data_IF_200764388636
#
_entry.id   IF_200764388636
#
_cell.length_a   1.000
_cell.length_b   1.000
_cell.length_c   1.000
_cell.angle_alpha   90.00
_cell.angle_beta   90.00
_cell.angle_gamma   90.00
#
_symmetry.space_group_name_H-M   'P 1'
#
loop_
_entity.id
_entity.type
_entity.pdbx_description
1 polymer ?
#
# COMPACT_ATOMS: atom_id res chain seq x y z
N UNK A 1 18.26 -2.67 -14.66
CA UNK A 1 19.00 -2.35 -13.47
C UNK A 1 18.84 -4.34 -12.69
N UNK A 2 19.89 -4.83 -12.85
CA UNK A 2 19.75 -6.12 -12.25
C UNK A 2 20.09 -6.42 -11.03
N UNK A 3 19.39 -6.80 -10.14
CA UNK A 3 19.47 -6.78 -8.75
C UNK A 3 20.18 -8.05 -8.26
N UNK A 4 21.19 -8.27 -7.89
CA UNK A 4 21.67 -9.68 -7.71
C UNK A 4 21.50 -9.58 -5.88
N UNK A 5 20.33 -10.12 -5.86
CA UNK A 5 20.23 -10.28 -4.10
C UNK A 5 19.85 -11.95 -3.84
N UNK A 6 21.40 -12.46 -3.70
CA UNK A 6 21.40 -14.05 -3.56
C UNK A 6 21.65 -14.42 -2.28
N UNK A 7 21.55 -13.62 -0.90
CA UNK A 7 22.38 -14.06 0.51
C UNK A 7 22.04 -13.39 1.15
N UNK A 8 21.19 -12.54 1.37
CA UNK A 8 20.64 -11.91 2.49
C UNK A 8 19.37 -10.65 1.76
N UNK A 9 18.44 -10.20 2.82
CA UNK A 9 17.63 -9.19 2.60
C UNK A 9 18.56 -7.86 2.37
N UNK A 10 18.03 -6.71 1.72
CA UNK A 10 18.44 -5.38 1.41
C UNK A 10 18.62 -4.76 2.32
N UNK A 11 17.30 -5.04 3.54
CA UNK A 11 16.80 -4.09 4.12
C UNK A 11 17.46 -4.64 6.11
N UNK A 12 17.89 -3.50 6.36
CA UNK A 12 18.12 -3.94 7.97
C UNK A 12 16.86 -4.62 8.66
N UNK A 13 17.07 -5.27 9.83
CA UNK A 13 15.49 -6.13 10.43
C UNK A 13 15.16 -4.49 11.21
N UNK A 14 15.65 -3.67 11.62
CA UNK A 14 14.93 -2.43 11.89
C UNK A 14 13.86 -1.55 10.95
N UNK A 15 14.26 -1.66 9.90
CA UNK A 15 13.48 -1.64 8.61
C UNK A 15 12.46 -2.44 8.38
N UNK A 16 12.48 -3.33 8.29
CA UNK A 16 11.35 -4.64 7.94
C UNK A 16 10.59 -4.64 9.37
N UNK A 17 10.93 -4.54 10.59
CA UNK A 17 10.07 -4.68 11.24
C UNK A 17 9.43 -3.28 11.46
N UNK A 18 9.71 -1.85 11.13
CA UNK A 18 8.99 -0.69 10.58
C UNK A 18 7.93 -0.66 9.98
N UNK A 19 7.99 -1.39 8.99
CA UNK A 19 7.05 -1.91 7.79
C UNK A 19 6.19 -2.64 8.28
N UNK A 20 6.15 -3.20 9.52
CA UNK A 20 5.42 -4.06 9.82
C UNK A 20 4.43 -3.58 11.11
N UNK A 21 4.58 -2.49 10.86
CA UNK A 21 4.10 -1.84 12.63
C UNK A 21 2.69 -1.13 11.60
N UNK A 22 2.20 -0.76 10.48
CA UNK A 22 0.86 -0.17 10.58
C UNK A 22 0.28 -1.81 10.16
N UNK A 23 0.81 -2.76 9.09
CA UNK A 23 -0.34 -3.87 9.46
C UNK A 23 -0.54 -4.32 10.91
N UNK A 24 0.37 -4.61 11.61
CA UNK A 24 0.00 -4.78 12.87
C UNK A 24 -0.70 -4.06 13.95
N UNK A 25 -0.99 -2.53 13.29
CA UNK A 25 -2.04 -1.85 13.83
C UNK A 25 -3.56 -2.22 13.22
N UNK A 26 -3.64 -2.50 12.26
CA UNK A 26 -5.10 -3.12 11.51
C UNK A 26 -5.13 -4.03 12.00
N UNK A 27 -4.00 -5.50 12.20
CA UNK A 27 -4.62 -6.86 13.01
C UNK A 27 -4.97 -6.41 14.14
N UNK A 28 -3.99 -5.53 15.40
CA UNK A 28 -4.61 -5.39 16.43
C UNK A 28 -6.34 -4.88 16.38
N UNK A 29 -6.43 -4.17 15.70
CA UNK A 29 -8.03 -3.38 15.70
C UNK A 29 -9.06 -4.27 14.71
N UNK A 30 -8.81 -5.64 14.76
CA UNK A 30 -9.45 -6.37 13.63
C UNK A 30 -9.80 -5.55 12.89
N UNK A 31 -9.31 -5.32 11.56
CA UNK A 31 -8.96 -4.42 10.57
C UNK A 31 -8.84 -5.48 9.30
N UNK A 32 -9.78 -6.05 8.36
CA UNK A 32 -9.26 -6.89 7.35
C UNK A 32 -8.84 -5.72 6.39
N UNK A 33 -7.56 -6.25 6.18
CA UNK A 33 -6.58 -5.48 5.04
C UNK A 33 -5.89 -7.28 4.32
N UNK A 34 -5.42 -6.33 3.02
CA UNK A 34 -4.22 -7.00 2.15
C UNK A 34 -3.38 -6.53 1.93
N UNK A 35 -2.04 -7.08 2.18
CA UNK A 35 -1.10 -6.24 1.86
C UNK A 35 -0.75 -6.89 0.06
N UNK A 36 -0.17 -5.33 -0.79
CA UNK A 36 0.04 -5.45 -2.18
C UNK A 36 1.32 -5.10 -2.33
N UNK A 37 1.06 -4.75 -4.13
CA UNK A 37 2.55 -4.45 -4.60
C UNK A 37 3.76 -5.13 -4.05
N UNK A 38 4.32 -4.36 -3.59
CA UNK A 38 6.51 -4.70 -3.39
C UNK A 38 6.13 -5.57 -2.36
N UNK A 39 5.64 -5.02 -1.40
CA UNK A 39 5.67 -5.86 -0.20
C UNK A 39 5.06 -7.27 0.13
N UNK A 40 3.88 -7.02 -0.83
CA UNK A 40 3.44 -8.33 -0.93
C UNK A 40 4.38 -9.32 -1.99
N UNK A 41 4.67 -8.64 -2.91
CA UNK A 41 6.19 -9.91 -3.76
C UNK A 41 7.27 -10.43 -2.60
N UNK A 42 7.87 -8.99 -1.48
CA UNK A 42 8.65 -9.11 -1.12
C UNK A 42 8.42 -10.27 0.40
N UNK A 43 7.52 -10.58 0.85
CA UNK A 43 6.93 -11.13 2.36
C UNK A 43 6.23 -12.56 2.07
N UNK A 44 4.76 -12.42 0.81
CA UNK A 44 4.39 -13.70 0.62
C UNK A 44 5.30 -14.39 -0.42
N UNK A 45 5.65 -13.80 -1.32
CA UNK A 45 6.85 -14.33 -2.69
C UNK A 45 8.02 -14.87 -2.22
N UNK A 46 8.21 -14.15 -1.63
CA UNK A 46 9.71 -13.64 -1.14
C UNK A 46 10.87 -13.54 -2.44
N UNK A 47 10.05 -12.70 -2.94
CA UNK A 47 11.01 -11.99 -4.70
C UNK A 47 12.00 -10.90 -4.22
N UNK A 48 13.18 -10.76 -4.12
CA UNK A 48 14.02 -9.51 -3.28
C UNK A 48 13.51 -8.66 -4.27
N UNK A 49 13.17 -7.56 -3.67
CA UNK A 49 12.85 -6.06 -4.17
C UNK A 49 13.11 -5.36 -2.68
N UNK A 50 13.75 -4.18 -3.85
CA UNK A 50 13.97 -2.83 -3.02
C UNK A 50 13.03 -2.38 -2.24
N UNK A 51 12.67 -2.17 -0.83
CA UNK A 51 11.51 -1.85 -0.33
C UNK A 51 11.29 -0.18 -0.97
N UNK A 52 10.22 0.22 -1.65
CA UNK A 52 9.43 1.73 -1.05
C UNK A 52 8.38 1.97 -0.29
N UNK A 53 7.07 2.28 -1.10
CA UNK A 53 5.74 2.12 -0.43
C UNK A 53 5.36 1.10 0.16
N UNK A 54 4.99 1.19 1.54
CA UNK A 54 3.72 0.12 2.12
C UNK A 54 1.97 0.32 1.26
N UNK A 55 2.25 -0.70 0.60
CA UNK A 55 0.74 -0.33 -0.03
C UNK A 55 -0.33 -1.36 0.43
N UNK A 56 -1.18 -1.29 1.52
CA UNK A 56 -2.24 -2.05 2.61
C UNK A 56 -3.59 -1.40 1.66
N UNK A 57 -4.41 -2.62 1.15
CA UNK A 57 -5.66 -2.44 0.62
C UNK A 57 -6.52 -3.15 2.18
N UNK A 58 -7.62 -2.36 1.94
CA UNK A 58 -8.74 -1.95 3.16
C UNK A 58 -9.91 -2.00 2.36
N UNK A 59 -10.92 -2.80 3.06
CA UNK A 59 -12.77 -2.38 2.56
C UNK A 59 -12.82 -1.22 2.39
N UNK A 60 -13.69 -0.42 1.94
CA UNK A 60 -13.65 0.77 1.25
C UNK A 60 -14.91 1.41 3.24
N UNK A 61 -15.40 0.57 3.06
CA UNK A 61 -16.26 1.02 4.55
C UNK A 61 -15.40 0.77 5.71
N UNK A 62 -14.09 0.41 5.70
CA UNK A 62 -13.28 0.49 6.96
C UNK A 62 -11.95 0.74 7.03
N UNK A 63 -11.72 1.81 5.42
CA UNK A 63 -10.79 3.16 4.94
C UNK A 63 -10.35 3.89 6.25
N UNK A 64 -11.99 4.86 6.73
CA UNK A 64 -11.74 5.60 7.68
C UNK A 64 -11.21 5.04 8.73
N UNK A 65 -11.62 4.55 9.41
CA UNK A 65 -11.41 3.29 10.69
C UNK A 65 -9.50 3.06 10.70
N UNK A 66 -9.68 2.24 9.22
CA UNK A 66 -7.75 2.18 9.01
C UNK A 66 -6.58 3.44 9.12
N UNK A 67 -7.99 4.64 8.37
CA UNK A 67 -6.49 5.76 8.23
C UNK A 67 -6.70 6.05 9.99
N UNK A 68 -8.26 6.20 10.65
CA UNK A 68 -8.06 6.98 12.12
C UNK A 68 -6.83 6.16 13.30
N UNK A 69 -6.71 4.83 12.99
CA UNK A 69 -5.67 3.64 13.42
C UNK A 69 -4.61 3.95 13.58
N UNK A 70 -3.98 4.26 11.99
CA UNK A 70 -2.86 4.87 11.90
C UNK A 70 -2.45 5.51 12.16
N UNK A 71 -3.09 6.85 12.04
CA UNK A 71 -2.89 8.01 12.39
C UNK A 71 -3.01 8.70 13.34
N UNK A 72 -3.38 7.78 14.45
CA UNK A 72 -3.21 7.91 15.96
C UNK A 72 -1.37 7.53 16.80
N UNK A 73 -1.05 7.01 15.78
CA UNK A 73 0.81 7.45 15.79
C UNK A 73 1.76 8.63 15.50
N UNK A 74 1.89 9.09 15.99
CA UNK A 74 2.13 10.38 15.74
C UNK A 74 3.06 10.92 14.44
N UNK A 75 3.48 9.91 13.70
CA UNK A 75 4.28 9.53 12.34
C UNK A 75 3.47 9.91 11.11
N UNK A 76 2.38 9.36 11.39
CA UNK A 76 1.58 9.47 10.37
C UNK A 76 0.37 10.48 10.21
N UNK A 77 0.14 11.18 8.94
CA UNK A 77 -1.23 12.31 8.98
C UNK A 77 -1.62 11.89 7.44
N UNK A 78 -3.05 11.79 7.43
CA UNK A 78 -3.89 11.13 6.75
C UNK A 78 -3.59 12.60 5.12
N UNK A 79 -3.35 11.89 3.75
CA UNK A 79 -3.67 12.88 2.86
C UNK A 79 -4.45 11.78 2.27
N UNK A 80 -5.36 13.07 1.68
CA UNK A 80 -6.41 12.07 0.37
C UNK A 80 -5.64 12.98 -0.83
N UNK A 81 -5.55 11.99 -1.87
CA UNK A 81 -4.54 11.64 -2.67
C UNK A 81 -5.45 12.20 -3.74
N UNK A 82 -7.61 12.73 -3.56
CA UNK A 82 -8.17 13.01 -4.69
C UNK A 82 -8.26 15.01 -4.22
N UNK A 83 -7.24 15.51 -3.23
CA UNK A 83 -7.28 16.62 -2.54
C UNK A 83 -5.52 17.28 -2.41
N UNK A 84 -5.01 16.32 -3.00
CA UNK A 84 -3.24 16.89 -2.71
C UNK A 84 -2.94 16.79 -4.53
N UNK A 85 -2.49 17.81 -4.50
CA UNK A 85 -2.11 18.13 -6.77
C UNK A 85 -0.16 17.35 -6.82
N UNK A 86 0.24 17.41 -5.02
CA UNK A 86 1.28 16.65 -5.54
C UNK A 86 1.14 14.88 -5.97
N UNK A 87 -0.24 14.22 -5.57
CA UNK A 87 -0.32 12.82 -5.86
C UNK A 87 -1.05 12.64 -7.52
N UNK A 88 -0.73 13.65 -8.52
CA UNK A 88 -1.64 13.87 -9.74
C UNK A 88 -0.52 13.17 -10.04
N UNK A 89 0.70 13.15 -10.12
CA UNK A 89 1.74 12.27 -10.63
C UNK A 89 2.16 11.04 -10.34
N UNK A 90 1.09 10.59 -9.38
CA UNK A 90 0.87 9.05 -8.29
C UNK A 90 -0.32 8.41 -9.42
N UNK A 91 -1.36 9.19 -9.69
CA UNK A 91 -2.60 8.29 -10.22
C UNK A 91 -2.22 8.11 -11.00
N UNK A 92 -1.86 6.61 -11.48
CA UNK A 92 -1.98 5.73 -12.56
C UNK A 92 -3.20 5.93 -13.60
N UNK A 93 -3.68 7.04 -13.54
CA UNK A 93 -5.11 7.11 -14.44
C UNK A 93 -4.48 7.99 -15.68
N UNK A 94 -3.87 7.32 -16.63
CA UNK A 94 -4.11 7.75 -18.20
C UNK A 94 -5.58 7.98 -18.63
N UNK A 95 -5.75 9.52 -18.30
CA UNK A 95 -7.23 10.10 -18.84
C UNK A 95 -7.48 9.91 -20.35
N UNK A 96 -5.62 9.98 -21.15
CA UNK A 96 -6.43 9.57 -22.67
C UNK A 96 -6.20 7.74 -23.26
N UNK A 97 -5.87 7.05 -22.46
CA UNK A 97 -5.85 5.09 -22.63
C UNK A 97 -7.03 4.96 -21.26
N UNK A 98 -8.11 4.28 -21.89
CA UNK A 98 -9.06 3.48 -21.23
C UNK A 98 -8.29 2.17 -20.36
N UNK A 99 -8.81 1.76 -19.32
CA UNK A 99 -8.51 0.32 -19.05
C UNK A 99 -8.08 -0.63 -19.91
N UNK A 100 -7.16 -1.60 -19.58
CA UNK A 100 -6.87 -2.56 -20.28
C UNK A 100 -7.16 -3.37 -20.22
N UNK A 101 -8.02 -3.10 -19.11
CA UNK A 101 -9.48 -4.46 -18.80
C UNK A 101 -10.60 -3.59 -18.40
N UNK A 102 -11.71 -3.95 -19.42
CA UNK A 102 -13.60 -3.92 -18.91
C UNK A 102 -13.94 -3.77 -17.55
N UNK A 103 -13.83 -3.03 -17.03
CA UNK A 103 -14.32 -2.78 -15.39
C UNK A 103 -15.20 -3.20 -15.85
N UNK A 104 -14.99 -4.44 -14.35
CA UNK A 104 -16.46 -4.84 -14.15
C UNK A 104 -17.17 -3.84 -13.22
N UNK A 105 -18.39 -4.43 -12.87
CA UNK A 105 -19.39 -3.24 -11.85
C UNK A 105 -19.17 -3.00 -10.96
N UNK A 106 -18.02 -4.21 -10.33
CA UNK A 106 -17.71 -3.67 -8.99
C UNK A 106 -16.29 -2.75 -8.99
N UNK A 107 -15.94 -1.94 -9.66
CA UNK A 107 -14.98 -0.81 -9.53
C UNK A 107 -15.99 0.33 -9.05
N UNK A 108 -15.49 1.02 -8.11
CA UNK A 108 -15.63 1.88 -7.21
C UNK A 108 -16.11 3.27 -8.07
N UNK A 109 -15.66 3.41 -8.98
CA UNK A 109 -15.71 4.38 -10.23
C UNK A 109 -16.84 5.03 -10.86
N UNK A 110 -18.44 4.37 -10.50
CA UNK A 110 -19.41 4.61 -11.35
C UNK A 110 -20.34 5.10 -10.14
N UNK A 111 -20.10 6.40 -9.94
CA UNK A 111 -21.07 7.19 -9.10
C UNK A 111 -21.16 8.70 -10.39
#
# INVERSE_FOLDING_TARGET
MAIHFYDESSSPPGEELARLKTSSLLVRSEIPFVVWGQDALAIVHRVPTDFFDQHLLVQDERVADAVEIICREPRYSPIDAASDGRWGDYAMYNFIQPFAFDGTPTTLLQQ
#
